data_IF_549348727539
#
_entry.id   IF_549348727539
#
_cell.length_a   1.000
_cell.length_b   1.000
_cell.length_c   1.000
_cell.angle_alpha   90.00
_cell.angle_beta   90.00
_cell.angle_gamma   90.00
#
_symmetry.space_group_name_H-M   'P 1'
#
loop_
_entity.id
_entity.type
_entity.pdbx_description
1 polymer ?
#
# COMPACT_ATOMS: atom_id res chain seq x y z
N UNK A 1 21.52 7.43 -59.50
CA UNK A 1 20.28 7.71 -60.23
C UNK A 1 19.25 6.13 -59.54
N UNK A 2 18.21 6.38 -59.09
CA UNK A 2 17.08 5.60 -58.17
C UNK A 2 17.00 4.36 -59.31
N UNK A 3 16.48 3.16 -58.88
CA UNK A 3 15.77 1.92 -59.39
C UNK A 3 15.08 1.32 -57.88
N UNK A 4 13.85 1.54 -58.78
CA UNK A 4 12.78 1.31 -57.83
C UNK A 4 12.01 -0.14 -57.99
N UNK A 5 10.83 -0.84 -57.34
CA UNK A 5 9.69 -2.22 -57.14
C UNK A 5 10.60 -3.12 -56.76
N UNK A 6 10.17 -4.37 -56.43
CA UNK A 6 8.56 -4.41 -56.46
C UNK A 6 8.28 -5.20 -54.93
N UNK A 7 7.18 -5.33 -54.42
CA UNK A 7 6.04 -5.32 -53.73
C UNK A 7 6.33 -6.95 -53.65
N UNK A 8 5.83 -8.01 -52.10
CA UNK A 8 5.14 -8.55 -51.73
C UNK A 8 4.14 -8.31 -50.38
N UNK A 9 2.97 -8.54 -50.57
CA UNK A 9 1.91 -8.36 -49.88
C UNK A 9 1.53 -9.82 -49.26
N UNK A 10 1.25 -10.15 -48.06
CA UNK A 10 0.86 -11.24 -47.63
C UNK A 10 -0.20 -10.83 -45.95
N UNK A 11 -1.72 -10.58 -46.72
CA UNK A 11 -2.28 -10.43 -45.53
C UNK A 11 -2.98 -12.11 -45.29
N UNK A 12 -3.08 -12.13 -44.22
CA UNK A 12 -3.57 -13.76 -43.29
C UNK A 12 -3.93 -12.84 -42.08
N UNK A 13 -5.65 -13.04 -42.12
CA UNK A 13 -6.42 -12.62 -40.84
C UNK A 13 -6.77 -14.27 -40.02
N UNK A 14 -6.45 -14.03 -38.81
CA UNK A 14 -7.06 -14.81 -37.72
C UNK A 14 -7.36 -14.39 -36.48
N UNK A 15 -8.85 -14.09 -36.63
CA UNK A 15 -9.79 -13.88 -35.47
C UNK A 15 -10.18 -15.08 -34.69
N UNK A 16 -9.19 -15.25 -33.56
CA UNK A 16 -9.93 -16.22 -32.62
C UNK A 16 -10.07 -15.51 -31.11
N UNK A 17 -11.55 -15.59 -31.21
CA UNK A 17 -11.68 -15.61 -29.53
C UNK A 17 -11.37 -15.91 -28.53
N UNK A 18 -10.85 -15.45 -27.80
CA UNK A 18 -10.57 -15.47 -26.15
C UNK A 18 -12.11 -16.19 -25.62
N UNK A 19 -12.57 -16.69 -25.59
CA UNK A 19 -13.76 -17.30 -24.69
C UNK A 19 -13.02 -17.04 -23.43
N UNK A 20 -14.00 -16.38 -22.38
CA UNK A 20 -13.66 -16.51 -20.65
C UNK A 20 -14.15 -17.92 -20.11
N UNK A 21 -13.33 -18.65 -19.58
CA UNK A 21 -12.66 -20.40 -19.33
C UNK A 21 -13.69 -19.54 -17.67
N UNK A 22 -14.75 -19.84 -17.89
CA UNK A 22 -16.04 -20.03 -16.79
C UNK A 22 -15.23 -21.50 -15.98
N UNK A 23 -14.40 -21.35 -15.12
CA UNK A 23 -13.48 -22.26 -14.29
C UNK A 23 -14.49 -22.63 -13.38
N UNK A 24 -15.66 -23.81 -13.21
CA UNK A 24 -16.57 -24.12 -12.35
C UNK A 24 -15.64 -25.09 -11.26
N UNK A 25 -15.36 -24.51 -10.37
CA UNK A 25 -14.46 -25.46 -9.11
C UNK A 25 -15.69 -25.57 -8.38
N UNK A 26 -16.35 -26.61 -8.57
CA UNK A 26 -17.25 -27.59 -7.92
C UNK A 26 -16.14 -28.40 -6.82
N UNK A 27 -16.16 -28.18 -5.74
CA UNK A 27 -15.96 -29.36 -4.45
C UNK A 27 -16.20 -28.92 -3.59
N UNK A 28 -17.46 -29.61 -3.67
CA UNK A 28 -18.13 -30.21 -2.43
C UNK A 28 -16.68 -30.81 -1.53
N UNK A 29 -16.52 -30.49 -0.47
CA UNK A 29 -15.79 -30.92 0.62
C UNK A 29 -15.96 -30.32 2.00
N UNK A 30 -16.74 -31.39 3.02
CA UNK A 30 -16.36 -31.09 4.84
C UNK A 30 -16.94 -29.70 5.26
N UNK A 31 -18.30 -29.96 5.46
CA UNK A 31 -19.13 -29.27 6.55
C UNK A 31 -18.62 -29.65 8.03
N UNK A 32 -17.28 -29.36 8.61
CA UNK A 32 -16.89 -29.69 9.97
C UNK A 32 -15.75 -28.50 9.82
N UNK A 33 -15.38 -27.83 10.71
CA UNK A 33 -15.70 -27.41 12.29
C UNK A 33 -16.17 -26.04 12.64
N UNK A 34 -17.11 -25.58 13.12
CA UNK A 34 -17.15 -24.21 14.17
C UNK A 34 -16.24 -24.63 15.44
N UNK A 35 -14.87 -23.79 15.28
CA UNK A 35 -13.88 -23.13 16.05
C UNK A 35 -12.69 -23.01 15.54
N UNK A 36 -12.67 -21.69 15.06
CA UNK A 36 -11.02 -21.10 14.66
C UNK A 36 -11.51 -19.38 14.89
N UNK A 37 -11.11 -18.93 15.61
CA UNK A 37 -10.83 -17.31 15.82
C UNK A 37 -11.95 -16.09 16.00
N UNK A 38 -12.47 -16.87 17.63
CA UNK A 38 -12.97 -16.00 18.20
C UNK A 38 -12.15 -15.34 19.23
N UNK A 39 -10.89 -14.44 18.87
CA UNK A 39 -9.87 -14.02 19.62
C UNK A 39 -10.17 -12.69 19.33
N UNK A 40 -10.96 -12.02 18.53
CA UNK A 40 -11.11 -10.26 18.63
C UNK A 40 -11.45 -9.63 19.93
N UNK A 41 -10.48 -9.42 20.65
CA UNK A 41 -10.33 -8.14 21.64
C UNK A 41 -11.71 -8.24 22.84
N UNK A 42 -11.07 -9.05 23.51
CA UNK A 42 -11.34 -9.05 25.12
C UNK A 42 -10.41 -7.80 25.39
N UNK A 43 -11.23 -6.65 25.53
CA UNK A 43 -10.47 -5.54 25.98
C UNK A 43 -9.64 -5.66 27.19
N UNK A 44 -8.82 -6.35 28.22
CA UNK A 44 -7.69 -6.71 28.51
C UNK A 44 -6.83 -5.40 28.69
N UNK A 45 -7.24 -3.95 29.10
CA UNK A 45 -6.24 -2.90 28.82
C UNK A 45 -4.75 -3.55 29.56
N UNK A 46 -4.01 -3.97 28.97
CA UNK A 46 -2.66 -4.11 29.60
C UNK A 46 -2.06 -3.06 29.83
N UNK A 47 -2.15 -2.31 30.80
CA UNK A 47 -1.00 -1.34 31.66
C UNK A 47 0.37 -1.43 31.28
N UNK A 48 1.12 -1.83 30.03
CA UNK A 48 2.18 -2.15 29.42
C UNK A 48 2.30 -0.52 29.30
N UNK A 49 3.25 0.27 29.74
CA UNK A 49 4.04 1.67 29.47
C UNK A 49 4.17 1.10 28.29
N UNK A 50 3.36 2.02 27.11
CA UNK A 50 4.05 1.55 25.42
C UNK A 50 4.37 2.64 25.54
N UNK A 51 6.19 2.13 24.98
CA UNK A 51 7.16 2.99 24.63
C UNK A 51 6.09 3.93 23.61
N UNK A 52 6.34 5.47 23.68
CA UNK A 52 5.92 6.42 23.07
C UNK A 52 7.20 6.77 22.01
N UNK A 53 7.40 7.14 20.95
CA UNK A 53 8.20 7.25 20.17
C UNK A 53 8.23 9.04 20.06
N UNK A 54 9.47 9.25 20.13
CA UNK A 54 10.09 10.83 19.38
C UNK A 54 9.91 11.21 18.47
N UNK A 55 9.92 12.20 17.64
CA UNK A 55 9.66 12.77 16.40
C UNK A 55 11.12 12.13 15.79
N UNK A 56 12.31 12.20 16.02
CA UNK A 56 13.16 11.42 15.65
C UNK A 56 13.12 9.87 15.39
N UNK A 57 12.38 9.13 16.18
CA UNK A 57 12.13 7.61 16.35
C UNK A 57 11.22 7.15 15.18
N UNK A 58 10.34 7.90 15.01
CA UNK A 58 9.35 8.05 14.07
C UNK A 58 9.45 8.61 12.54
N UNK A 59 10.90 9.59 12.31
CA UNK A 59 10.85 9.50 11.17
C UNK A 59 11.89 8.68 10.66
N UNK A 60 12.49 7.79 11.74
CA UNK A 60 13.23 6.68 11.37
C UNK A 60 12.30 5.43 10.60
N UNK A 61 11.23 5.41 11.30
CA UNK A 61 10.24 4.47 10.78
C UNK A 61 9.43 4.86 10.02
N UNK A 62 8.98 6.33 9.66
CA UNK A 62 7.96 6.36 8.81
C UNK A 62 9.25 6.77 7.24
N UNK A 63 10.20 6.61 7.54
CA UNK A 63 11.37 6.51 6.68
C UNK A 63 11.45 5.35 6.23
N UNK A 64 11.99 4.31 6.98
CA UNK A 64 11.95 2.59 7.04
C UNK A 64 10.51 1.79 6.17
N UNK A 65 9.83 2.61 6.05
CA UNK A 65 8.54 2.15 5.55
C UNK A 65 7.76 2.69 4.39
N UNK A 66 8.45 4.15 3.85
CA UNK A 66 8.51 4.85 3.06
C UNK A 66 9.46 4.00 1.38
N UNK A 67 10.67 3.66 2.11
CA UNK A 67 12.01 3.13 1.22
C UNK A 67 11.13 1.79 1.02
N UNK A 68 10.54 1.07 1.66
CA UNK A 68 10.22 -0.52 1.52
C UNK A 68 8.75 -0.30 0.78
N UNK A 69 8.14 0.60 0.37
CA UNK A 69 6.73 1.13 -0.36
C UNK A 69 7.37 1.29 -1.33
N UNK A 70 8.02 2.84 -1.82
CA UNK A 70 8.03 3.32 -2.64
C UNK A 70 9.53 3.35 -3.21
N UNK A 71 10.58 2.70 -2.74
CA UNK A 71 11.64 2.65 -3.07
C UNK A 71 12.94 3.98 -2.35
N UNK A 72 14.15 3.99 -3.16
CA UNK A 72 15.03 5.04 -2.68
C UNK A 72 14.52 6.34 -4.01
N UNK A 73 15.20 7.31 -3.14
CA UNK A 73 14.48 8.83 -4.08
C UNK A 73 13.54 9.54 -2.73
N UNK A 74 12.62 8.59 -1.92
CA UNK A 74 11.65 9.24 -1.30
C UNK A 74 12.35 9.81 -0.23
N UNK A 75 11.77 11.06 0.12
CA UNK A 75 11.91 12.02 1.47
C UNK A 75 10.84 11.68 2.50
N UNK A 76 11.08 11.89 3.62
CA UNK A 76 10.48 11.97 4.96
C UNK A 76 10.30 13.43 5.45
N UNK A 77 9.10 14.29 5.93
CA UNK A 77 9.44 14.95 6.86
C UNK A 77 8.52 14.54 8.34
N UNK A 78 8.85 14.74 9.25
CA UNK A 78 8.10 14.47 10.79
C UNK A 78 8.02 15.79 11.56
N UNK A 79 6.37 16.49 11.25
CA UNK A 79 6.69 17.44 12.53
C UNK A 79 5.19 17.09 13.32
N UNK A 80 5.84 17.28 14.49
CA UNK A 80 5.14 17.61 16.01
C UNK A 80 3.75 18.84 15.72
N UNK A 81 2.63 18.18 15.87
CA UNK A 81 1.42 19.16 16.31
C UNK A 81 1.25 19.42 17.60
N UNK A 82 0.04 20.00 17.75
CA UNK A 82 0.15 20.94 19.53
C UNK A 82 -0.66 20.32 20.04
N UNK A 83 -1.12 18.49 19.51
CA UNK A 83 -1.82 17.55 20.32
C UNK A 83 -0.91 16.38 20.66
N UNK A 84 0.41 16.51 20.51
CA UNK A 84 1.56 15.66 20.55
C UNK A 84 1.18 14.19 19.30
N UNK A 85 0.62 15.24 18.16
CA UNK A 85 0.96 13.91 17.38
C UNK A 85 1.85 14.30 16.79
N UNK A 86 2.10 13.31 15.34
CA UNK A 86 3.12 13.41 14.76
C UNK A 86 2.37 14.04 12.85
N UNK A 87 2.38 14.56 12.14
CA UNK A 87 2.28 14.74 11.07
C UNK A 87 3.21 14.23 10.40
N UNK A 88 2.99 12.78 9.41
CA UNK A 88 4.33 12.80 8.54
C UNK A 88 4.03 13.17 7.14
N UNK A 89 4.90 13.73 6.32
CA UNK A 89 4.74 13.97 4.85
C UNK A 89 6.06 13.11 3.93
N UNK A 90 5.43 12.26 2.88
CA UNK A 90 5.98 11.75 1.89
C UNK A 90 6.42 12.47 1.24
N UNK A 91 7.73 12.81 0.48
CA UNK A 91 7.81 13.24 -0.83
C UNK A 91 8.80 12.11 -1.65
N UNK A 92 8.32 13.09 -3.08
CA UNK A 92 9.56 12.32 -4.23
C UNK A 92 10.72 13.11 -4.87
N UNK A 93 11.22 12.46 -5.43
CA UNK A 93 12.62 13.09 -5.87
C UNK A 93 12.63 14.84 -6.29
N UNK A 94 11.40 14.68 -6.82
CA UNK A 94 10.86 16.20 -7.32
C UNK A 94 10.29 17.60 -6.61
N UNK A 95 10.37 16.93 -4.87
CA UNK A 95 9.60 16.95 -3.80
C UNK A 95 7.79 17.36 -3.95
N UNK A 96 7.26 16.79 -5.01
CA UNK A 96 5.92 16.05 -5.48
C UNK A 96 5.32 15.65 -3.22
N UNK A 97 4.47 16.12 -3.30
CA UNK A 97 3.37 15.45 -2.26
C UNK A 97 2.80 14.32 -2.39
N UNK A 98 3.64 13.36 -2.02
CA UNK A 98 2.79 11.90 -2.55
C UNK A 98 1.75 11.29 -1.64
N UNK A 99 2.15 11.37 -0.31
CA UNK A 99 1.15 10.94 0.81
C UNK A 99 1.60 12.03 2.18
N UNK A 100 0.34 12.56 2.79
CA UNK A 100 0.23 12.75 4.38
C UNK A 100 -0.43 11.87 4.89
N UNK A 101 0.12 11.77 6.50
CA UNK A 101 -0.57 11.15 7.30
C UNK A 101 -0.31 11.53 8.85
N UNK A 102 -1.19 11.83 9.43
CA UNK A 102 -0.80 11.89 11.02
C UNK A 102 -0.95 10.69 11.64
N UNK A 103 0.11 10.58 12.74
CA UNK A 103 -0.10 9.83 13.66
C UNK A 103 0.28 9.97 15.21
N UNK A 104 -0.14 8.98 16.07
CA UNK A 104 -0.20 9.09 17.64
C UNK A 104 1.50 9.21 17.68
N UNK A 105 1.73 9.23 18.99
CA UNK A 105 3.25 9.26 20.00
C UNK A 105 3.08 7.73 19.79
N UNK A 106 2.44 6.80 19.47
CA UNK A 106 2.41 5.25 19.46
C UNK A 106 2.86 4.59 18.34
N UNK A 107 2.90 5.44 16.97
CA UNK A 107 3.16 4.90 15.44
C UNK A 107 1.98 4.60 15.04
N UNK A 108 0.40 4.52 15.63
CA UNK A 108 -0.79 4.21 14.78
C UNK A 108 -1.58 5.84 14.48
N UNK A 109 -1.67 5.40 12.94
CA UNK A 109 -2.42 6.38 12.08
C UNK A 109 -3.77 6.91 12.84
N UNK A 110 -3.76 8.26 13.50
CA UNK A 110 -5.11 8.97 13.62
C UNK A 110 -6.40 8.90 12.70
N UNK A 111 -7.42 8.01 13.16
CA UNK A 111 -8.19 8.33 12.38
C UNK A 111 -9.17 9.44 12.31
N UNK A 112 -8.91 10.17 11.55
CA UNK A 112 -9.18 11.39 11.33
C UNK A 112 -9.08 12.21 9.92
N UNK A 113 -7.82 12.27 9.58
CA UNK A 113 -7.56 13.29 8.43
C UNK A 113 -8.19 12.56 7.01
N UNK A 114 -9.00 13.98 6.70
CA UNK A 114 -9.60 14.14 5.68
C UNK A 114 -9.39 13.47 4.36
N UNK A 115 -10.97 12.06 4.19
CA UNK A 115 -10.97 12.99 3.02
C UNK A 115 -12.08 13.32 2.50
N UNK A 116 -11.68 13.94 1.78
CA UNK A 116 -12.20 15.17 0.00
C UNK A 116 -11.32 14.94 -0.58
#
# INVERSE_FOLDING_TARGET
MKKTTTIAALSAAALLSTAPLLVSADNDNDKDDGQRSEYRHKGSAMNADLKQYSSEEMRIMAYGQALRRFGPGVTVSVDETEEGTYLVQLRDAEDNLMREQEFNRYGAPVRGGRRD
#
